data_IF_623912956448
#
_entry.id   IF_623912956448
#
_cell.length_a   1.000
_cell.length_b   1.000
_cell.length_c   1.000
_cell.angle_alpha   90.00
_cell.angle_beta   90.00
_cell.angle_gamma   90.00
#
_symmetry.space_group_name_H-M   'P 1'
#
loop_
_entity.id
_entity.type
_entity.pdbx_description
1 polymer ?
2 water ?
#
# COMPACT_ATOMS: atom_id res chain seq x y z
N UNK A 6 -4.96 -6.43 19.54
CA UNK A 6 -3.61 -5.91 19.30
C UNK A 6 -3.23 -6.15 17.85
N UNK A 7 -3.40 -7.38 17.39
CA UNK A 7 -3.11 -7.73 16.00
C UNK A 7 -3.99 -6.93 15.05
N UNK A 8 -3.34 -6.23 14.10
CA UNK A 8 -4.05 -5.37 13.16
C UNK A 8 -4.47 -6.09 11.89
N UNK A 9 -3.90 -7.25 11.60
CA UNK A 9 -4.37 -8.11 10.52
C UNK A 9 -5.06 -9.29 11.19
N UNK A 10 -6.37 -9.15 11.43
CA UNK A 10 -7.08 -10.03 12.33
C UNK A 10 -7.01 -11.48 11.87
N UNK A 11 -7.17 -12.39 12.84
CA UNK A 11 -7.11 -13.82 12.56
C UNK A 11 -8.14 -14.20 11.51
N UNK A 12 -7.82 -15.25 10.75
CA UNK A 12 -8.66 -15.65 9.63
C UNK A 12 -9.99 -16.20 10.12
N UNK A 13 -11.03 -15.93 9.35
CA UNK A 13 -12.37 -16.45 9.61
C UNK A 13 -12.91 -17.04 8.31
N UNK A 14 -13.68 -18.12 8.44
CA UNK A 14 -14.28 -18.74 7.27
C UNK A 14 -15.04 -17.71 6.45
N UNK A 15 -14.77 -17.67 5.15
CA UNK A 15 -15.35 -16.64 4.29
C UNK A 15 -16.87 -16.72 4.29
N UNK A 16 -17.41 -17.93 4.14
CA UNK A 16 -18.86 -18.07 4.08
C UNK A 16 -19.51 -17.73 5.42
N UNK A 17 -18.83 -18.01 6.53
CA UNK A 17 -19.34 -17.60 7.84
C UNK A 17 -19.38 -16.08 7.96
N UNK A 18 -18.24 -15.43 7.72
CA UNK A 18 -18.21 -13.96 7.75
C UNK A 18 -19.25 -13.37 6.81
N UNK A 19 -19.33 -13.91 5.59
CA UNK A 19 -20.31 -13.40 4.62
C UNK A 19 -21.73 -13.53 5.15
N UNK A 20 -22.05 -14.66 5.80
CA UNK A 20 -23.40 -14.88 6.29
C UNK A 20 -23.70 -14.08 7.54
N UNK A 21 -22.69 -13.86 8.40
CA UNK A 21 -22.89 -13.15 9.65
C UNK A 21 -22.80 -11.63 9.48
N UNK A 22 -21.88 -11.15 8.63
CA UNK A 22 -21.67 -9.72 8.48
C UNK A 22 -22.66 -9.09 7.52
N UNK A 23 -23.10 -9.82 6.50
CA UNK A 23 -23.96 -9.28 5.45
C UNK A 23 -25.32 -9.96 5.43
N UNK A 24 -25.90 -10.18 6.60
CA UNK A 24 -27.26 -10.67 6.70
C UNK A 24 -28.23 -9.52 6.44
N UNK A 25 -29.28 -9.80 5.69
CA UNK A 25 -30.26 -8.77 5.34
C UNK A 25 -30.82 -9.02 3.94
N UNK A 26 -31.77 -8.16 3.55
CA UNK A 26 -32.44 -8.31 2.26
C UNK A 26 -32.35 -7.06 1.39
N UNK A 27 -31.54 -6.08 1.77
CA UNK A 27 -31.38 -4.90 0.94
C UNK A 27 -30.66 -5.27 -0.35
N UNK A 28 -30.89 -4.51 -1.43
CA UNK A 28 -30.17 -4.80 -2.68
C UNK A 28 -28.65 -4.77 -2.53
N UNK A 29 -28.13 -3.94 -1.62
CA UNK A 29 -26.69 -3.88 -1.41
C UNK A 29 -26.19 -5.10 -0.66
N UNK A 30 -26.89 -5.51 0.40
CA UNK A 30 -26.47 -6.67 1.16
C UNK A 30 -26.57 -7.94 0.31
N UNK A 31 -27.67 -8.10 -0.43
CA UNK A 31 -27.81 -9.25 -1.31
C UNK A 31 -26.65 -9.34 -2.29
N UNK A 32 -26.27 -8.21 -2.88
CA UNK A 32 -25.15 -8.21 -3.82
C UNK A 32 -23.85 -8.61 -3.14
N UNK A 33 -23.65 -8.16 -1.89
CA UNK A 33 -22.41 -8.46 -1.19
C UNK A 33 -22.27 -9.96 -0.95
N UNK A 34 -23.37 -10.63 -0.58
CA UNK A 34 -23.30 -12.06 -0.33
C UNK A 34 -22.99 -12.83 -1.62
N UNK A 35 -23.54 -12.39 -2.75
CA UNK A 35 -23.22 -13.03 -4.02
C UNK A 35 -21.75 -12.84 -4.38
N UNK A 36 -21.18 -11.67 -4.05
CA UNK A 36 -19.77 -11.43 -4.34
C UNK A 36 -18.88 -12.38 -3.56
N UNK A 37 -19.11 -12.49 -2.25
CA UNK A 37 -18.32 -13.40 -1.44
C UNK A 37 -18.48 -14.84 -1.91
N UNK A 38 -19.70 -15.23 -2.27
CA UNK A 38 -19.92 -16.59 -2.79
C UNK A 38 -19.13 -16.81 -4.07
N UNK A 39 -19.06 -15.79 -4.94
CA UNK A 39 -18.22 -15.88 -6.12
C UNK A 39 -16.75 -16.07 -5.74
N UNK A 40 -16.28 -15.31 -4.74
CA UNK A 40 -14.89 -15.46 -4.31
C UNK A 40 -14.60 -16.89 -3.87
N UNK A 41 -15.54 -17.54 -3.20
CA UNK A 41 -15.30 -18.87 -2.67
C UNK A 41 -15.33 -19.93 -3.76
N UNK A 42 -16.37 -19.92 -4.60
CA UNK A 42 -16.57 -21.00 -5.54
C UNK A 42 -15.76 -20.83 -6.82
N UNK A 43 -15.59 -19.59 -7.28
CA UNK A 43 -14.88 -19.33 -8.53
C UNK A 43 -13.38 -19.13 -8.29
N UNK A 44 -13.00 -18.46 -7.20
CA UNK A 44 -11.61 -18.15 -6.92
C UNK A 44 -11.04 -18.92 -5.74
N UNK A 45 -11.84 -19.78 -5.11
CA UNK A 45 -11.37 -20.72 -4.09
C UNK A 45 -10.75 -20.00 -2.91
N UNK A 46 -11.28 -18.83 -2.56
CA UNK A 46 -10.86 -18.13 -1.35
C UNK A 46 -11.64 -18.73 -0.19
N UNK A 47 -10.93 -19.34 0.76
CA UNK A 47 -11.56 -20.10 1.82
C UNK A 47 -11.81 -19.27 3.08
N UNK A 48 -10.87 -18.40 3.44
CA UNK A 48 -10.97 -17.59 4.64
C UNK A 48 -10.59 -16.15 4.32
N UNK A 49 -10.77 -15.28 5.32
CA UNK A 49 -10.51 -13.85 5.17
C UNK A 49 -9.91 -13.34 6.47
N UNK A 50 -8.91 -12.46 6.36
CA UNK A 50 -8.32 -11.78 7.51
C UNK A 50 -8.67 -10.30 7.38
N UNK A 51 -9.47 -9.81 8.32
CA UNK A 51 -9.99 -8.45 8.25
C UNK A 51 -8.89 -7.45 8.62
N UNK A 52 -8.83 -6.36 7.87
CA UNK A 52 -7.88 -5.28 8.13
C UNK A 52 -8.70 -3.99 8.22
N UNK A 53 -9.15 -3.65 9.44
CA UNK A 53 -9.95 -2.45 9.67
C UNK A 53 -9.48 -1.84 11.00
N UNK A 54 -8.39 -1.08 10.92
CA UNK A 54 -7.78 -0.50 12.12
C UNK A 54 -7.73 1.02 12.05
N UNK A 55 -7.07 1.58 11.03
CA UNK A 55 -6.86 3.03 10.96
C UNK A 55 -6.66 3.40 9.49
N UNK A 56 -6.34 4.66 9.24
CA UNK A 56 -6.22 5.18 7.88
C UNK A 56 -4.94 4.73 7.17
N UNK A 57 -4.15 3.84 7.79
CA UNK A 57 -3.04 3.18 7.11
C UNK A 57 -3.45 1.85 6.49
N UNK A 58 -4.73 1.49 6.57
CA UNK A 58 -5.14 0.11 6.28
C UNK A 58 -4.67 -0.36 4.90
N UNK A 59 -4.76 0.51 3.89
CA UNK A 59 -4.31 0.11 2.56
C UNK A 59 -2.84 -0.26 2.56
N UNK A 60 -2.00 0.57 3.18
CA UNK A 60 -0.58 0.26 3.29
C UNK A 60 -0.36 -0.96 4.18
N UNK A 61 -1.15 -1.09 5.25
CA UNK A 61 -1.05 -2.25 6.11
C UNK A 61 -1.32 -3.54 5.33
N UNK A 62 -2.38 -3.55 4.53
CA UNK A 62 -2.74 -4.76 3.81
C UNK A 62 -1.67 -5.14 2.78
N UNK A 63 -1.16 -4.16 2.04
CA UNK A 63 -0.17 -4.46 1.01
C UNK A 63 1.12 -4.95 1.63
N UNK A 64 1.60 -4.25 2.68
CA UNK A 64 2.82 -4.66 3.34
C UNK A 64 2.70 -6.06 3.92
N UNK A 65 1.55 -6.38 4.51
CA UNK A 65 1.34 -7.73 5.04
C UNK A 65 1.49 -8.77 3.94
N UNK A 66 0.92 -8.51 2.76
CA UNK A 66 1.00 -9.46 1.66
C UNK A 66 2.44 -9.63 1.18
N UNK A 67 3.18 -8.53 1.08
CA UNK A 67 4.56 -8.60 0.63
C UNK A 67 5.36 -9.50 1.57
N UNK A 68 5.29 -9.25 2.87
CA UNK A 68 6.08 -10.01 3.83
C UNK A 68 5.59 -11.45 3.93
N UNK A 69 4.28 -11.63 4.08
CA UNK A 69 3.75 -12.98 4.26
C UNK A 69 4.05 -13.88 3.07
N UNK A 70 4.06 -13.32 1.86
CA UNK A 70 4.34 -14.09 0.65
C UNK A 70 5.80 -14.08 0.25
N UNK A 71 6.65 -13.36 0.98
CA UNK A 71 8.08 -13.40 0.71
C UNK A 71 8.51 -12.67 -0.54
N UNK A 72 7.83 -11.58 -0.89
CA UNK A 72 8.22 -10.77 -2.04
C UNK A 72 9.42 -9.92 -1.67
N UNK A 73 10.41 -9.88 -2.56
CA UNK A 73 11.67 -9.22 -2.28
C UNK A 73 11.65 -7.77 -2.77
N UNK A 74 12.79 -7.09 -2.70
CA UNK A 74 12.85 -5.69 -3.09
C UNK A 74 12.63 -5.54 -4.60
N UNK A 75 12.03 -4.43 -5.02
CA UNK A 75 11.93 -4.16 -6.47
C UNK A 75 13.31 -3.96 -7.09
N UNK A 76 13.32 -3.99 -8.43
CA UNK A 76 14.58 -3.99 -9.15
C UNK A 76 15.37 -2.70 -8.95
N UNK A 77 14.70 -1.55 -8.99
CA UNK A 77 15.40 -0.28 -8.89
C UNK A 77 16.08 -0.09 -7.54
N UNK A 78 15.77 -0.91 -6.54
CA UNK A 78 16.49 -0.86 -5.28
C UNK A 78 17.78 -1.66 -5.31
N UNK A 79 18.00 -2.48 -6.34
CA UNK A 79 19.24 -3.25 -6.44
C UNK A 79 20.44 -2.31 -6.50
N UNK A 80 20.37 -1.29 -7.34
CA UNK A 80 21.48 -0.35 -7.48
C UNK A 80 21.43 0.74 -6.41
N UNK A 81 20.26 1.34 -6.23
CA UNK A 81 20.11 2.44 -5.28
C UNK A 81 19.92 1.90 -3.88
N UNK A 82 20.66 2.48 -2.92
CA UNK A 82 20.49 2.12 -1.52
C UNK A 82 19.27 2.83 -0.96
N UNK A 83 18.40 2.06 -0.30
CA UNK A 83 17.15 2.62 0.22
C UNK A 83 17.45 3.73 1.23
N UNK A 84 18.39 3.48 2.15
CA UNK A 84 18.61 4.41 3.25
C UNK A 84 19.19 5.73 2.78
N UNK A 85 19.81 5.78 1.60
CA UNK A 85 20.40 7.00 1.09
C UNK A 85 19.41 7.88 0.35
N UNK A 86 18.21 7.39 0.07
CA UNK A 86 17.22 8.19 -0.66
C UNK A 86 16.87 9.48 0.08
N UNK A 87 16.65 9.48 1.39
CA UNK A 87 16.41 10.76 2.07
C UNK A 87 17.50 11.79 1.83
N UNK A 88 18.77 11.36 1.84
CA UNK A 88 19.86 12.29 1.56
C UNK A 88 19.80 12.77 0.11
N UNK A 89 19.51 11.85 -0.82
CA UNK A 89 19.47 12.22 -2.22
C UNK A 89 18.44 13.33 -2.47
N UNK A 90 17.27 13.21 -1.84
CA UNK A 90 16.25 14.24 -2.03
C UNK A 90 16.59 15.50 -1.24
N UNK A 91 17.10 15.33 -0.02
CA UNK A 91 17.67 16.48 0.70
C UNK A 91 18.61 17.25 -0.22
N UNK A 92 19.40 16.53 -1.02
CA UNK A 92 20.33 17.17 -1.96
C UNK A 92 19.59 17.71 -3.18
N UNK A 93 18.90 16.82 -3.91
CA UNK A 93 18.24 17.23 -5.13
C UNK A 93 17.11 18.22 -4.85
N UNK A 94 16.31 17.97 -3.81
CA UNK A 94 15.24 18.88 -3.44
C UNK A 94 15.76 19.94 -2.48
N UNK A 95 14.89 20.88 -2.11
CA UNK A 95 15.28 21.94 -1.21
C UNK A 95 15.33 21.50 0.23
N UNK A 96 16.12 22.22 1.03
CA UNK A 96 16.18 21.95 2.46
C UNK A 96 14.83 22.18 3.12
N UNK A 97 14.12 23.23 2.69
CA UNK A 97 12.75 23.44 3.17
C UNK A 97 11.78 22.45 2.52
N UNK A 98 12.06 22.02 1.29
CA UNK A 98 11.20 21.08 0.60
C UNK A 98 10.98 19.82 1.43
N UNK A 99 12.07 19.25 1.95
CA UNK A 99 11.97 18.00 2.68
C UNK A 99 11.41 18.23 4.08
N UNK A 100 11.68 19.38 4.69
CA UNK A 100 11.21 19.67 6.04
C UNK A 100 9.70 19.79 6.14
N UNK A 101 8.99 19.75 5.01
CA UNK A 101 7.54 19.84 5.02
C UNK A 101 6.86 18.49 5.20
N UNK A 102 7.63 17.41 5.27
CA UNK A 102 7.08 16.09 5.55
C UNK A 102 6.58 16.04 6.99
N UNK A 103 5.34 15.57 7.18
CA UNK A 103 4.68 15.64 8.48
C UNK A 103 4.47 14.28 9.14
N UNK A 104 4.77 13.18 8.46
CA UNK A 104 4.68 11.84 9.05
C UNK A 104 3.26 11.50 9.47
N UNK A 105 2.30 11.82 8.62
CA UNK A 105 0.91 11.46 8.84
C UNK A 105 0.41 11.88 10.21
N UNK A 106 0.01 10.89 11.04
CA UNK A 106 -0.61 11.23 12.32
C UNK A 106 0.35 11.89 13.30
N UNK A 107 1.66 11.76 13.11
CA UNK A 107 2.60 12.46 13.99
C UNK A 107 2.43 13.97 13.90
N UNK A 108 2.00 14.48 12.75
CA UNK A 108 1.89 15.91 12.53
C UNK A 108 3.16 16.61 12.98
N UNK A 109 4.28 16.07 12.50
CA UNK A 109 5.61 16.48 12.97
C UNK A 109 5.93 17.89 12.52
N UNK A 110 6.56 18.65 13.41
CA UNK A 110 7.04 20.00 13.11
C UNK A 110 8.47 20.22 13.57
N UNK A 111 9.15 19.19 14.06
CA UNK A 111 10.50 19.33 14.54
C UNK A 111 11.47 19.68 13.42
N UNK A 112 12.75 19.69 13.78
CA UNK A 112 13.78 20.26 12.93
C UNK A 112 14.50 19.23 12.06
N UNK A 113 14.33 17.93 12.29
CA UNK A 113 14.94 16.92 11.44
C UNK A 113 13.87 15.98 10.90
N UNK A 114 13.28 16.38 9.78
CA UNK A 114 12.59 15.41 8.93
C UNK A 114 13.59 14.46 8.31
N UNK A 115 14.85 14.89 8.19
CA UNK A 115 15.87 14.05 7.57
C UNK A 115 16.21 12.85 8.44
N UNK A 116 16.55 13.10 9.71
CA UNK A 116 16.91 11.99 10.59
C UNK A 116 15.80 10.98 10.73
N UNK A 117 14.56 11.44 10.86
CA UNK A 117 13.43 10.52 11.01
C UNK A 117 13.24 9.68 9.76
N UNK A 118 13.23 10.32 8.59
CA UNK A 118 13.08 9.57 7.34
C UNK A 118 14.15 8.50 7.23
N UNK A 119 15.42 8.86 7.48
CA UNK A 119 16.50 7.89 7.37
C UNK A 119 16.29 6.71 8.32
N UNK A 120 15.93 7.01 9.58
CA UNK A 120 15.71 5.95 10.56
C UNK A 120 14.59 5.02 10.12
N UNK A 121 13.43 5.58 9.77
CA UNK A 121 12.29 4.75 9.41
C UNK A 121 12.57 3.94 8.16
N UNK A 122 13.19 4.56 7.15
CA UNK A 122 13.53 3.85 5.94
C UNK A 122 14.54 2.73 6.23
N UNK A 123 15.42 2.96 7.21
CA UNK A 123 16.36 1.91 7.61
C UNK A 123 15.63 0.74 8.26
N UNK A 124 14.61 1.03 9.08
CA UNK A 124 13.84 -0.05 9.70
C UNK A 124 13.13 -0.89 8.64
N UNK A 125 12.54 -0.24 7.63
CA UNK A 125 11.90 -0.99 6.57
C UNK A 125 12.90 -1.87 5.83
N UNK A 126 14.10 -1.33 5.55
CA UNK A 126 15.12 -2.13 4.89
C UNK A 126 15.49 -3.33 5.74
N UNK A 127 15.70 -3.12 7.04
CA UNK A 127 16.07 -4.22 7.93
C UNK A 127 14.97 -5.26 8.00
N UNK A 128 13.73 -4.83 8.25
CA UNK A 128 12.63 -5.77 8.37
C UNK A 128 12.39 -6.52 7.07
N UNK A 129 12.38 -5.79 5.95
CA UNK A 129 12.15 -6.43 4.65
C UNK A 129 13.24 -7.45 4.33
N UNK A 130 14.49 -7.12 4.65
CA UNK A 130 15.57 -8.07 4.42
C UNK A 130 15.38 -9.34 5.24
N UNK A 131 14.96 -9.19 6.51
CA UNK A 131 14.76 -10.35 7.35
C UNK A 131 13.72 -11.30 6.75
N UNK A 132 12.66 -10.75 6.15
CA UNK A 132 11.64 -11.59 5.54
C UNK A 132 12.14 -12.25 4.26
N UNK A 133 12.99 -11.55 3.50
CA UNK A 133 13.49 -12.11 2.25
C UNK A 133 14.32 -13.36 2.48
N UNK A 134 14.99 -13.45 3.64
CA UNK A 134 15.85 -14.58 3.91
C UNK A 134 15.20 -15.68 4.70
N UNK A 135 13.92 -15.95 4.42
CA UNK A 135 13.16 -17.01 5.09
C UNK A 135 12.25 -17.64 4.06
N UNK A 136 12.50 -18.91 3.73
CA UNK A 136 11.72 -19.62 2.72
C UNK A 136 10.46 -20.25 3.28
N UNK A 137 10.43 -20.56 4.58
CA UNK A 137 9.26 -21.20 5.18
C UNK A 137 8.16 -20.16 5.39
N UNK A 138 7.03 -20.36 4.70
CA UNK A 138 5.92 -19.40 4.81
C UNK A 138 5.36 -19.36 6.22
N UNK A 139 5.41 -20.48 6.95
CA UNK A 139 4.87 -20.50 8.31
C UNK A 139 5.67 -19.58 9.22
N UNK A 140 7.01 -19.65 9.15
CA UNK A 140 7.84 -18.74 9.93
C UNK A 140 7.51 -17.29 9.62
N UNK A 141 7.34 -16.96 8.33
CA UNK A 141 6.96 -15.61 7.96
C UNK A 141 5.60 -15.24 8.53
N UNK A 142 4.68 -16.22 8.59
CA UNK A 142 3.37 -15.93 9.14
C UNK A 142 3.42 -15.48 10.59
N UNK A 143 4.13 -16.24 11.43
CA UNK A 143 4.27 -15.85 12.83
C UNK A 143 4.99 -14.52 12.97
N UNK A 144 5.99 -14.28 12.12
CA UNK A 144 6.68 -12.99 12.15
C UNK A 144 5.73 -11.84 11.82
N UNK A 145 4.82 -12.06 10.88
CA UNK A 145 3.84 -11.03 10.55
C UNK A 145 2.91 -10.75 11.72
N UNK A 146 2.45 -11.80 12.41
CA UNK A 146 1.61 -11.59 13.58
C UNK A 146 2.34 -10.82 14.67
N UNK A 147 3.67 -10.99 14.76
CA UNK A 147 4.44 -10.19 15.69
C UNK A 147 4.56 -8.75 15.22
N UNK A 148 4.95 -8.56 13.95
CA UNK A 148 5.14 -7.21 13.42
C UNK A 148 3.86 -6.40 13.51
N UNK A 149 2.75 -6.94 13.02
CA UNK A 149 1.50 -6.20 12.94
C UNK A 149 0.74 -6.20 14.25
N UNK A 150 1.38 -6.60 15.35
CA UNK A 150 0.89 -6.33 16.70
C UNK A 150 1.68 -5.22 17.37
N UNK A 151 2.63 -4.62 16.67
CA UNK A 151 3.45 -3.52 17.18
C UNK A 151 3.11 -2.29 16.35
N UNK A 152 2.10 -1.53 16.78
CA UNK A 152 1.62 -0.41 15.99
C UNK A 152 2.67 0.69 15.86
N UNK A 153 3.55 0.83 16.85
CA UNK A 153 4.59 1.86 16.77
C UNK A 153 5.54 1.55 15.62
N UNK A 154 5.92 0.29 15.46
CA UNK A 154 6.80 -0.08 14.35
C UNK A 154 6.06 -0.04 13.02
N UNK A 155 4.78 -0.46 13.01
CA UNK A 155 3.98 -0.38 11.80
C UNK A 155 4.02 1.01 11.19
N UNK A 156 3.70 2.03 12.01
CA UNK A 156 3.60 3.39 11.49
C UNK A 156 4.91 3.83 10.86
N UNK A 157 6.04 3.42 11.45
CA UNK A 157 7.34 3.80 10.89
C UNK A 157 7.55 3.16 9.52
N UNK A 158 7.15 1.91 9.36
CA UNK A 158 7.28 1.24 8.06
C UNK A 158 6.36 1.88 7.04
N UNK A 159 5.14 2.26 7.44
CA UNK A 159 4.21 2.88 6.51
C UNK A 159 4.71 4.24 6.04
N UNK A 160 5.28 5.02 6.96
CA UNK A 160 5.87 6.31 6.56
C UNK A 160 7.08 6.10 5.66
N UNK A 161 7.81 4.99 5.83
CA UNK A 161 8.88 4.67 4.91
C UNK A 161 8.33 4.37 3.52
N UNK A 162 7.25 3.60 3.44
CA UNK A 162 6.63 3.32 2.15
C UNK A 162 6.10 4.59 1.51
N UNK A 163 5.46 5.46 2.30
CA UNK A 163 5.01 6.75 1.78
C UNK A 163 6.17 7.56 1.23
N UNK A 164 7.33 7.48 1.88
CA UNK A 164 8.50 8.20 1.35
C UNK A 164 8.95 7.59 0.03
N UNK A 165 8.96 6.26 -0.05
CA UNK A 165 9.33 5.60 -1.31
C UNK A 165 8.39 6.01 -2.42
N UNK A 166 7.09 6.08 -2.13
CA UNK A 166 6.13 6.60 -3.10
C UNK A 166 6.49 8.02 -3.51
N UNK A 167 6.77 8.87 -2.52
CA UNK A 167 7.16 10.25 -2.83
C UNK A 167 8.43 10.29 -3.68
N UNK A 168 9.39 9.41 -3.40
CA UNK A 168 10.62 9.39 -4.18
C UNK A 168 10.34 9.08 -5.64
N UNK A 169 9.49 8.06 -5.90
CA UNK A 169 9.16 7.72 -7.27
C UNK A 169 8.39 8.85 -7.95
N UNK A 170 7.51 9.52 -7.21
CA UNK A 170 6.79 10.67 -7.76
C UNK A 170 7.77 11.76 -8.16
N UNK A 171 8.80 11.99 -7.35
CA UNK A 171 9.79 13.03 -7.68
C UNK A 171 10.64 12.60 -8.87
N UNK A 172 11.02 11.32 -8.94
CA UNK A 172 11.79 10.84 -10.09
C UNK A 172 10.99 10.99 -11.38
N UNK A 173 9.72 10.59 -11.36
CA UNK A 173 8.92 10.60 -12.58
C UNK A 173 8.59 12.04 -12.97
N UNK A 174 8.34 12.92 -12.00
CA UNK A 174 8.11 14.32 -12.32
C UNK A 174 9.30 14.91 -13.07
N UNK A 175 10.51 14.62 -12.59
CA UNK A 175 11.70 15.16 -13.26
C UNK A 175 11.80 14.61 -14.69
N UNK A 176 11.45 13.34 -14.88
CA UNK A 176 11.43 12.77 -16.22
C UNK A 176 10.45 13.50 -17.12
N UNK A 177 9.25 13.78 -16.61
CA UNK A 177 8.25 14.50 -17.40
C UNK A 177 8.73 15.89 -17.78
N UNK A 178 9.36 16.60 -16.84
CA UNK A 178 9.83 17.95 -17.10
C UNK A 178 10.95 17.97 -18.13
N UNK A 179 11.81 16.96 -18.15
CA UNK A 179 12.87 16.86 -19.13
C UNK A 179 12.41 16.18 -20.42
N UNK A 180 11.11 16.07 -20.64
CA UNK A 180 10.54 15.59 -21.89
C UNK A 180 10.83 14.11 -22.12
N UNK A 181 10.93 13.33 -21.06
CA UNK A 181 11.06 11.89 -21.18
C UNK A 181 9.68 11.25 -21.17
N UNK A 182 9.62 9.99 -21.58
CA UNK A 182 8.37 9.24 -21.58
C UNK A 182 8.09 8.75 -20.16
N UNK A 183 6.87 8.96 -19.69
CA UNK A 183 6.48 8.54 -18.34
C UNK A 183 5.17 7.77 -18.42
N UNK A 184 4.86 6.98 -17.39
CA UNK A 184 3.57 6.27 -17.39
C UNK A 184 2.40 7.24 -17.40
N UNK A 185 1.35 6.89 -18.13
CA UNK A 185 0.19 7.76 -18.23
C UNK A 185 -0.45 8.01 -16.86
N UNK A 186 -0.31 7.07 -15.94
CA UNK A 186 -0.87 7.26 -14.60
C UNK A 186 -0.22 8.44 -13.89
N UNK A 187 1.10 8.55 -13.98
CA UNK A 187 1.79 9.68 -13.36
C UNK A 187 1.45 10.99 -14.06
N UNK A 188 1.33 10.96 -15.39
CA UNK A 188 0.89 12.15 -16.10
C UNK A 188 -0.51 12.56 -15.67
N UNK A 189 -1.36 11.57 -15.36
CA UNK A 189 -2.68 11.88 -14.83
C UNK A 189 -2.59 12.51 -13.45
N UNK A 190 -1.73 11.96 -12.58
CA UNK A 190 -1.54 12.53 -11.25
C UNK A 190 -1.19 14.02 -11.33
N UNK A 191 -0.21 14.36 -12.16
CA UNK A 191 0.25 15.75 -12.25
C UNK A 191 -0.76 16.65 -12.97
N UNK A 192 -1.78 16.08 -13.60
CA UNK A 192 -2.84 16.89 -14.19
C UNK A 192 -3.81 17.42 -13.16
N UNK A 193 -3.82 16.88 -11.94
CA UNK A 193 -4.66 17.36 -10.87
C UNK A 193 -3.96 18.51 -10.15
N UNK A 194 -4.70 19.62 -9.99
CA UNK A 194 -4.11 20.83 -9.41
C UNK A 194 -3.38 20.54 -8.12
N UNK A 195 -4.07 19.90 -7.16
CA UNK A 195 -3.51 19.68 -5.84
C UNK A 195 -2.37 18.67 -5.82
N UNK A 196 -2.05 18.05 -6.96
CA UNK A 196 -0.92 17.12 -7.05
C UNK A 196 -0.16 17.36 -8.34
N UNK A 197 -0.08 18.62 -8.77
CA UNK A 197 0.57 18.96 -10.03
C UNK A 197 2.08 18.80 -9.97
N UNK A 198 2.66 18.69 -8.79
CA UNK A 198 4.08 18.50 -8.63
C UNK A 198 4.32 17.72 -7.35
N UNK A 199 5.53 17.20 -7.14
CA UNK A 199 5.77 16.37 -5.95
C UNK A 199 5.49 17.09 -4.65
N UNK A 200 5.80 18.39 -4.58
CA UNK A 200 5.55 19.15 -3.36
C UNK A 200 4.06 19.22 -3.06
N UNK A 201 3.25 19.53 -4.07
CA UNK A 201 1.80 19.56 -3.87
C UNK A 201 1.28 18.19 -3.47
N UNK A 202 1.75 17.14 -4.14
CA UNK A 202 1.33 15.78 -3.79
C UNK A 202 1.62 15.48 -2.32
N UNK A 203 2.80 15.87 -1.84
CA UNK A 203 3.17 15.56 -0.46
C UNK A 203 2.31 16.34 0.53
N UNK A 204 2.13 17.64 0.30
CA UNK A 204 1.43 18.48 1.27
C UNK A 204 -0.07 18.23 1.26
N UNK A 205 -0.65 18.01 0.08
CA UNK A 205 -2.10 17.95 -0.05
C UNK A 205 -2.67 16.54 0.02
N UNK A 206 -1.85 15.51 -0.19
CA UNK A 206 -2.36 14.15 -0.26
C UNK A 206 -1.56 13.21 0.63
N UNK A 207 -0.25 13.13 0.42
CA UNK A 207 0.55 12.12 1.11
C UNK A 207 0.66 12.41 2.60
N UNK A 208 0.84 13.68 2.97
CA UNK A 208 0.94 14.01 4.39
C UNK A 208 -0.31 13.61 5.16
N UNK A 209 -1.45 13.47 4.49
CA UNK A 209 -2.70 13.10 5.15
C UNK A 209 -2.88 11.60 5.31
N UNK A 210 -2.18 10.79 4.52
CA UNK A 210 -2.35 9.34 4.59
C UNK A 210 -1.98 8.86 5.99
N UNK A 211 -2.89 8.12 6.61
CA UNK A 211 -2.71 7.64 7.95
C UNK A 211 -3.21 8.58 9.02
N UNK A 212 -3.49 9.83 8.68
CA UNK A 212 -4.00 10.81 9.63
C UNK A 212 -5.50 11.03 9.46
N UNK A 213 -5.91 11.54 8.30
CA UNK A 213 -7.32 11.83 8.03
C UNK A 213 -7.87 11.11 6.82
N UNK A 214 -7.03 10.48 6.00
CA UNK A 214 -7.51 9.75 4.85
C UNK A 214 -6.59 8.56 4.59
N UNK A 215 -7.06 7.63 3.77
CA UNK A 215 -6.27 6.52 3.32
C UNK A 215 -5.79 6.71 1.89
N UNK A 216 -5.19 5.66 1.35
CA UNK A 216 -4.73 5.70 -0.03
C UNK A 216 -5.91 5.72 -0.99
N UNK A 217 -5.91 6.70 -1.89
CA UNK A 217 -6.88 6.73 -2.97
C UNK A 217 -6.50 5.72 -4.05
N UNK A 218 -7.39 5.55 -5.03
CA UNK A 218 -7.08 4.65 -6.13
C UNK A 218 -5.77 5.02 -6.81
N UNK A 219 -5.57 6.30 -7.10
CA UNK A 219 -4.33 6.73 -7.74
C UNK A 219 -3.13 6.38 -6.87
N UNK A 220 -3.30 6.46 -5.54
CA UNK A 220 -2.21 6.13 -4.62
C UNK A 220 -1.88 4.65 -4.68
N UNK A 221 -2.89 3.80 -4.85
CA UNK A 221 -2.65 2.37 -5.00
C UNK A 221 -1.83 2.09 -6.26
N UNK A 222 -2.08 2.84 -7.34
CA UNK A 222 -1.24 2.74 -8.53
C UNK A 222 0.21 3.10 -8.22
N UNK A 223 0.42 4.23 -7.52
CA UNK A 223 1.77 4.67 -7.21
C UNK A 223 2.48 3.66 -6.32
N UNK A 224 1.77 3.10 -5.35
CA UNK A 224 2.39 2.12 -4.45
C UNK A 224 2.82 0.88 -5.20
N UNK A 225 1.93 0.33 -6.04
CA UNK A 225 2.28 -0.85 -6.81
C UNK A 225 3.45 -0.60 -7.76
N UNK A 226 3.40 0.53 -8.47
CA UNK A 226 4.51 0.89 -9.34
C UNK A 226 5.80 1.02 -8.54
N UNK A 227 5.75 1.65 -7.37
CA UNK A 227 6.96 1.89 -6.59
C UNK A 227 7.58 0.60 -6.09
N UNK A 228 6.76 -0.36 -5.70
CA UNK A 228 7.25 -1.64 -5.19
C UNK A 228 7.34 -2.71 -6.28
N UNK A 229 6.96 -2.38 -7.51
CA UNK A 229 6.94 -3.34 -8.61
C UNK A 229 6.16 -4.60 -8.23
N UNK A 230 4.98 -4.37 -7.65
CA UNK A 230 4.05 -5.44 -7.29
C UNK A 230 2.72 -5.13 -7.94
N UNK A 231 2.12 -6.13 -8.60
CA UNK A 231 0.77 -6.00 -9.12
C UNK A 231 -0.22 -6.24 -7.98
N UNK A 232 -1.00 -5.22 -7.65
CA UNK A 232 -1.96 -5.29 -6.55
C UNK A 232 -3.33 -5.58 -7.18
N UNK A 233 -3.73 -6.85 -7.19
CA UNK A 233 -5.03 -7.24 -7.70
C UNK A 233 -6.06 -7.09 -6.58
N UNK A 234 -7.17 -6.42 -6.90
CA UNK A 234 -8.19 -6.07 -5.90
C UNK A 234 -9.54 -6.57 -6.39
N UNK A 235 -10.24 -7.31 -5.53
CA UNK A 235 -11.64 -7.67 -5.75
C UNK A 235 -12.50 -6.59 -5.09
N UNK A 236 -13.20 -5.81 -5.91
CA UNK A 236 -14.07 -4.74 -5.40
C UNK A 236 -15.47 -5.32 -5.28
N UNK A 237 -15.78 -5.83 -4.08
CA UNK A 237 -17.00 -6.63 -3.90
C UNK A 237 -18.25 -5.82 -4.19
N UNK A 238 -18.28 -4.55 -3.78
CA UNK A 238 -19.45 -3.71 -4.00
C UNK A 238 -19.70 -3.44 -5.48
N UNK A 239 -18.78 -3.83 -6.36
CA UNK A 239 -18.94 -3.66 -7.81
C UNK A 239 -19.15 -5.00 -8.50
N UNK A 240 -19.52 -6.03 -7.77
CA UNK A 240 -19.84 -7.32 -8.37
C UNK A 240 -20.91 -7.14 -9.45
N UNK A 241 -20.84 -7.97 -10.50
CA UNK A 241 -21.71 -7.86 -11.65
C UNK A 241 -21.52 -6.54 -12.40
N UNK A 242 -20.31 -5.99 -12.33
CA UNK A 242 -19.97 -4.78 -13.06
C UNK A 242 -18.54 -4.92 -13.58
N UNK A 243 -18.17 -4.00 -14.49
CA UNK A 243 -16.88 -4.09 -15.16
C UNK A 243 -15.73 -4.11 -14.15
N UNK A 244 -15.73 -3.16 -13.23
CA UNK A 244 -14.59 -2.99 -12.31
C UNK A 244 -14.76 -3.82 -11.05
N UNK A 245 -15.10 -5.10 -11.22
CA UNK A 245 -15.13 -6.02 -10.09
C UNK A 245 -13.73 -6.54 -9.79
N UNK A 246 -12.92 -6.78 -10.83
CA UNK A 246 -11.54 -7.19 -10.69
C UNK A 246 -10.64 -6.11 -11.29
N UNK A 247 -9.81 -5.50 -10.44
CA UNK A 247 -8.91 -4.42 -10.86
C UNK A 247 -7.50 -4.75 -10.39
N UNK A 248 -6.52 -4.19 -11.08
CA UNK A 248 -5.13 -4.40 -10.75
C UNK A 248 -4.41 -3.06 -10.73
N UNK A 249 -3.62 -2.83 -9.68
CA UNK A 249 -2.87 -1.59 -9.52
C UNK A 249 -1.38 -1.90 -9.57
N UNK A 250 -0.66 -1.51 -10.64
CA UNK A 250 -1.13 -0.88 -11.88
C UNK A 250 -1.57 -1.87 -12.95
N UNK A 251 -2.05 -1.35 -14.08
CA UNK A 251 -2.39 -2.19 -15.24
C UNK A 251 -1.17 -2.25 -16.18
N UNK A 252 -0.16 -2.99 -15.72
CA UNK A 252 1.06 -3.20 -16.49
C UNK A 252 1.11 -4.64 -16.98
N UNK A 253 0.37 -4.97 -18.03
CA UNK A 253 0.29 -6.40 -18.44
C UNK A 253 1.64 -7.02 -18.76
N UNK A 254 2.50 -6.30 -19.47
CA UNK A 254 3.83 -6.81 -19.82
C UNK A 254 4.86 -6.39 -18.77
N UNK A 255 4.64 -6.86 -17.55
CA UNK A 255 5.50 -6.53 -16.42
C UNK A 255 6.19 -7.74 -15.81
N UNK A 256 5.48 -8.85 -15.65
CA UNK A 256 6.03 -10.04 -14.99
C UNK A 256 6.47 -9.74 -13.57
N UNK A 257 5.75 -8.86 -12.90
CA UNK A 257 5.99 -8.56 -11.49
C UNK A 257 5.30 -9.60 -10.61
N UNK A 258 5.69 -9.69 -9.34
CA UNK A 258 4.90 -10.49 -8.40
C UNK A 258 3.53 -9.87 -8.19
N UNK A 259 2.57 -10.71 -7.81
CA UNK A 259 1.19 -10.29 -7.70
C UNK A 259 0.62 -10.65 -6.34
N UNK A 260 -0.18 -9.75 -5.78
CA UNK A 260 -0.89 -9.97 -4.52
C UNK A 260 -2.37 -9.67 -4.74
N UNK A 261 -3.21 -10.32 -3.96
CA UNK A 261 -4.66 -10.16 -4.06
C UNK A 261 -5.21 -9.55 -2.78
N UNK A 262 -6.18 -8.65 -2.92
CA UNK A 262 -6.86 -8.03 -1.80
C UNK A 262 -8.36 -8.00 -2.06
N UNK A 263 -9.13 -7.91 -0.98
CA UNK A 263 -10.57 -7.81 -1.04
C UNK A 263 -11.01 -6.53 -0.37
N UNK A 264 -11.98 -5.83 -0.97
CA UNK A 264 -12.49 -4.60 -0.39
C UNK A 264 -13.98 -4.47 -0.62
N UNK A 265 -14.69 -4.05 0.42
CA UNK A 265 -16.12 -3.78 0.35
C UNK A 265 -16.44 -2.31 0.08
N UNK A 266 -15.44 -1.42 0.19
CA UNK A 266 -15.73 0.01 0.10
C UNK A 266 -14.54 0.85 -0.40
N UNK A 267 -13.52 0.24 -0.99
CA UNK A 267 -12.31 0.94 -1.43
C UNK A 267 -11.59 1.65 -0.27
N UNK A 268 -11.95 1.34 0.97
CA UNK A 268 -11.33 1.92 2.15
C UNK A 268 -10.55 0.91 2.97
N UNK A 269 -11.08 -0.30 3.14
CA UNK A 269 -10.41 -1.36 3.88
C UNK A 269 -10.18 -2.54 2.94
N UNK A 270 -8.96 -3.07 2.95
CA UNK A 270 -8.55 -4.14 2.04
C UNK A 270 -8.28 -5.40 2.86
N UNK A 271 -9.24 -6.32 2.86
CA UNK A 271 -9.12 -7.56 3.61
C UNK A 271 -8.30 -8.59 2.84
N UNK A 272 -7.65 -9.48 3.59
CA UNK A 272 -6.68 -10.41 3.02
C UNK A 272 -7.43 -11.69 2.61
N UNK A 273 -7.40 -12.07 1.33
CA UNK A 273 -7.94 -13.38 0.96
C UNK A 273 -6.99 -14.50 1.30
N UNK A 274 -7.53 -15.56 1.88
CA UNK A 274 -6.75 -16.73 2.30
C UNK A 274 -7.23 -17.93 1.50
N UNK A 275 -6.29 -18.61 0.85
CA UNK A 275 -6.62 -19.73 -0.03
C UNK A 275 -6.46 -21.08 0.66
#
# INVERSE_FOLDING_TARGET
GAMGSNLSVEAEVDLLSYCAREWKGETPRNKLMRKAYEELFWRHHIKCVRQVRRDNYDALRSVLFQIFSQGISFPSWMKEKDIVKLPEKLLFSQGCNWIQQYSFGPEKYTGSNVFGKLRKYVELLKTQWTEFNGIRDYHKRGSMCNTLFSDAILEYKLYEALKFIMLYQVTEVYEQMKTKKVIPSLFRLLFSRETSSDPLSFMMNHLNSVGDTCGLEQIDMFILGYSLEVKIKVFRLFKFNSRDFEVCYPEEPLRDWPEISLLTENDRHYHIPVF
#
